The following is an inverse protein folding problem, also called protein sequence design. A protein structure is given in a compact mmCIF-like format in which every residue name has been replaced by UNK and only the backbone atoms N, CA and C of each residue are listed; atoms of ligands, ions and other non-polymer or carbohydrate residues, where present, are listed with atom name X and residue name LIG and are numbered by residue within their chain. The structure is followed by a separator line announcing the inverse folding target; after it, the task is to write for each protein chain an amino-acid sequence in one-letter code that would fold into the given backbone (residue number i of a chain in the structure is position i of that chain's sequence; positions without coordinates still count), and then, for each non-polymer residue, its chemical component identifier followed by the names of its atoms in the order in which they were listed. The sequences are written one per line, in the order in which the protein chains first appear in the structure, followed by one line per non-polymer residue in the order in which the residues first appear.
data_IF_000934215079
#
_entry.id   IF_000934215079
#
_cell.length_a   1.000
_cell.length_b   1.000
_cell.length_c   1.000
_cell.angle_alpha   90.00
_cell.angle_beta   90.00
_cell.angle_gamma   90.00
#
_symmetry.space_group_name_H-M   'P 1'
#
loop_
_entity.id
_entity.type
_entity.pdbx_description
1 polymer ?
#
# COMPACT_ATOMS: atom_id res chain seq x y z
N UNK A 1 1.74 2.28 -2.54
CA UNK A 1 1.98 1.65 -1.39
C UNK A 1 1.24 2.40 0.14
N UNK A 2 0.78 0.75 1.08
CA UNK A 2 0.15 1.77 2.03
C UNK A 2 0.69 2.31 3.26
N UNK A 3 0.40 2.98 3.89
CA UNK A 3 0.66 4.38 4.84
C UNK A 3 -0.47 3.83 6.09
N UNK A 4 -1.43 3.40 5.89
CA UNK A 4 -2.66 3.06 6.40
C UNK A 4 -3.26 1.67 6.47
N UNK A 5 -3.40 0.84 7.45
CA UNK A 5 -4.36 -0.20 7.73
C UNK A 5 -5.62 -0.12 8.66
N UNK A 6 -6.48 -1.22 8.49
CA UNK A 6 -7.55 -1.33 9.53
C UNK A 6 -6.64 -2.64 10.00
N UNK A 7 -6.49 -2.35 11.30
CA UNK A 7 -6.60 -3.69 12.03
C UNK A 7 -7.68 -4.59 12.30
N UNK A 8 -6.96 -5.75 12.67
CA UNK A 8 -8.00 -6.86 13.12
C UNK A 8 -9.06 -6.07 14.40
N UNK A 9 -8.29 -5.44 15.33
CA UNK A 9 -9.21 -4.62 16.73
C UNK A 9 -10.14 -3.68 15.84
N UNK A 10 -10.38 -3.46 14.80
CA UNK A 10 -11.45 -2.52 13.95
C UNK A 10 -10.40 -0.79 14.11
N UNK A 11 -9.49 -1.24 14.79
CA UNK A 11 -8.99 0.45 14.77
C UNK A 11 -8.11 0.42 13.29
N UNK A 12 -8.04 1.88 12.90
CA UNK A 12 -7.48 2.28 11.77
C UNK A 12 -5.86 2.52 12.58
N UNK A 13 -4.73 2.16 11.52
CA UNK A 13 -3.59 2.34 11.88
C UNK A 13 -2.66 3.15 10.91
N UNK A 14 -2.08 3.98 11.11
CA UNK A 14 -1.21 4.75 9.75
C UNK A 14 0.37 5.42 10.33
N UNK A 15 0.91 5.23 9.49
CA UNK A 15 2.53 5.74 9.94
C UNK A 15 2.85 6.87 8.96
N UNK A 16 3.73 7.99 9.55
CA UNK A 16 3.30 9.61 9.51
C UNK A 16 5.04 9.49 9.28
N UNK A 17 5.17 9.83 8.04
CA UNK A 17 6.86 10.42 7.78
C UNK A 17 7.09 11.93 8.00
N UNK A 18 7.87 12.48 8.55
CA UNK A 18 7.87 13.87 8.55
C UNK A 18 9.41 14.35 8.53
N UNK A 19 9.36 14.68 6.84
CA UNK A 19 10.50 15.59 6.61
C UNK A 19 11.48 16.43 7.17
N UNK A 20 11.21 17.05 8.08
CA UNK A 20 11.27 17.89 9.27
C UNK A 20 12.94 17.64 9.64
N UNK A 21 12.11 16.44 10.40
CA UNK A 21 13.08 15.58 11.38
C UNK A 21 13.11 14.46 11.10
N UNK A 22 13.22 14.12 9.98
CA UNK A 22 13.32 12.89 9.51
C UNK A 22 12.44 11.01 10.22
N UNK A 23 11.60 12.21 11.19
CA UNK A 23 10.91 10.93 11.96
C UNK A 23 9.56 9.98 11.40
N UNK A 24 9.38 8.78 11.44
CA UNK A 24 8.41 8.13 11.25
C UNK A 24 7.84 7.81 12.47
N UNK A 25 6.81 8.34 12.48
CA UNK A 25 5.45 7.90 13.76
C UNK A 25 4.61 6.94 13.46
N UNK A 26 4.05 6.56 14.78
CA UNK A 26 3.21 5.40 15.04
C UNK A 26 1.36 6.60 15.05
N UNK A 27 0.21 6.46 14.57
CA UNK A 27 -0.74 6.82 14.86
C UNK A 27 -2.14 5.95 14.41
N UNK A 28 -3.17 5.92 15.83
CA UNK A 28 -4.05 5.37 15.32
C UNK A 28 -4.98 5.89 15.80
N UNK A 29 -6.63 5.64 15.22
CA UNK A 29 -7.86 5.83 15.06
C UNK A 29 -8.78 5.33 15.62
N UNK A 30 -10.27 4.90 16.00
CA UNK A 30 -11.22 3.87 15.92
C UNK A 30 -11.98 3.67 14.91
N UNK A 31 -11.91 3.10 14.11
CA UNK A 31 -12.11 2.88 12.98
C UNK A 31 -13.94 2.61 12.47
N UNK A 32 -14.24 2.40 14.00
CA UNK A 32 -16.11 2.47 13.47
C UNK A 32 -16.63 3.64 13.87
N UNK A 33 -15.60 4.92 14.23
CA UNK A 33 -16.20 5.95 14.58
C UNK A 33 -15.62 7.39 14.23
N UNK A 34 -15.91 7.69 13.04
CA UNK A 34 -14.88 8.81 11.61
C UNK A 34 -15.07 9.82 12.93
N UNK A 35 -15.52 10.42 13.59
CA UNK A 35 -15.90 11.57 14.23
C UNK A 35 -14.75 11.22 15.35
N UNK A 36 -13.95 10.59 15.66
CA UNK A 36 -12.64 10.25 16.59
C UNK A 36 -11.23 11.01 15.95
N UNK A 37 -11.04 11.88 16.63
CA UNK A 37 -9.28 12.26 16.36
C UNK A 37 -8.57 11.08 16.27
N UNK A 38 -7.47 11.45 15.54
CA UNK A 38 -5.91 10.49 15.18
C UNK A 38 -5.49 10.76 16.84
N UNK A 39 -5.31 9.57 17.16
CA UNK A 39 -4.47 9.45 18.25
C UNK A 39 -3.17 9.20 18.07
N UNK A 40 -1.59 9.82 18.59
CA UNK A 40 -0.58 10.53 18.33
C UNK A 40 0.12 11.27 18.27
N UNK A 41 1.79 11.27 18.13
CA UNK A 41 2.45 10.45 17.87
C UNK A 41 1.97 9.21 19.29
N UNK A 42 1.45 7.78 19.14
CA UNK A 42 1.70 6.79 19.71
C UNK A 42 3.71 6.16 20.04
N UNK A 43 3.53 6.49 19.14
CA UNK A 43 5.75 6.26 18.95
C UNK A 43 6.60 6.67 17.52
N UNK A 44 7.84 6.59 18.09
CA UNK A 44 8.50 7.09 16.70
C UNK A 44 9.12 5.89 16.20
N UNK A 45 8.83 5.37 15.58
CA UNK A 45 9.49 4.14 14.97
C UNK A 45 11.17 4.28 14.31
N UNK A 46 11.25 5.23 13.51
CA UNK A 46 12.64 5.57 13.02
C UNK A 46 12.48 7.23 13.26
N UNK A 47 14.26 7.69 13.62
CA UNK A 47 14.27 8.35 13.61
C UNK A 47 15.50 9.13 12.42
N UNK A 48 15.18 8.16 11.32
CA UNK A 48 16.43 8.46 10.27
C UNK A 48 15.56 8.34 8.83
N UNK A 49 14.36 8.22 8.88
CA UNK A 49 13.43 8.02 7.64
C UNK A 49 13.72 9.36 6.27
N UNK A 50 14.21 8.40 5.62
CA UNK A 50 14.14 9.93 4.25
C UNK A 50 13.10 9.42 3.47
N UNK A 51 12.32 8.93 4.12
CA UNK A 51 10.87 8.76 2.75
C UNK A 51 9.71 8.21 3.64
N UNK A 52 8.36 8.00 2.72
CA UNK A 52 7.27 7.34 3.53
C UNK A 52 7.60 5.94 4.31
N UNK A 53 7.39 4.90 5.01
CA UNK A 53 7.17 3.83 5.42
C UNK A 53 5.53 2.93 4.73
N UNK A 54 5.99 1.83 4.69
CA UNK A 54 4.73 0.93 4.58
C UNK A 54 4.35 0.60 5.81
N UNK A 55 3.08 0.22 5.67
CA UNK A 55 2.85 -0.91 6.96
C UNK A 55 1.67 -1.61 6.49
N UNK A 56 1.70 -3.37 7.29
CA UNK A 56 0.97 -4.07 7.19
C UNK A 56 0.61 -4.64 8.48
N UNK A 57 -1.11 -5.52 8.55
CA UNK A 57 -0.68 -6.61 9.82
C UNK A 57 -0.57 -7.68 9.33
N UNK A 58 0.62 -8.21 9.90
CA UNK A 58 1.25 -9.64 9.52
C UNK A 58 -0.13 -11.02 10.30
N UNK A 59 -0.06 -11.71 9.52
CA UNK A 59 -0.31 -12.80 10.44
C UNK A 59 0.06 -13.70 11.55
N UNK A 60 1.22 -13.00 12.34
CA UNK A 60 2.12 -13.85 13.22
C UNK A 60 1.18 -13.21 14.66
N UNK A 61 -0.47 -13.87 14.66
CA UNK A 61 -1.17 -13.83 15.73
C UNK A 61 -1.89 -15.27 15.70
N UNK A 62 -3.16 -14.68 16.12
CA UNK A 62 -3.97 -15.90 16.22
C UNK A 62 -5.61 -15.79 15.99
N UNK A 63 -6.89 -16.71 16.01
CA UNK A 63 -7.84 -16.24 16.21
C UNK A 63 -8.55 -15.44 17.15
N UNK A 64 -8.08 -15.27 18.10
CA UNK A 64 -8.04 -14.41 19.58
C UNK A 64 -6.63 -13.50 19.83
N UNK A 65 -5.80 -13.54 19.07
CA UNK A 65 -4.40 -12.45 19.36
C UNK A 65 -4.64 -11.78 17.85
N UNK A 66 -4.22 -10.25 18.50
CA UNK A 66 -3.72 -9.38 16.77
C UNK A 66 -2.79 -9.57 16.34
N UNK A 67 -2.53 -10.04 15.06
CA UNK A 67 -1.49 -10.10 14.44
C UNK A 67 -0.52 -9.00 14.14
N UNK A 68 1.33 -8.77 14.55
CA UNK A 68 2.06 -8.08 14.52
C UNK A 68 1.95 -6.83 13.46
N UNK A 69 2.09 -5.91 13.64
CA UNK A 69 2.37 -4.97 12.68
C UNK A 69 3.91 -4.63 12.45
N UNK A 70 3.88 -4.52 10.72
CA UNK A 70 5.24 -4.86 10.40
C UNK A 70 5.23 -3.35 9.10
N UNK A 71 6.54 -2.46 9.81
CA UNK A 71 7.22 -1.75 8.55
C UNK A 71 8.18 -1.36 8.38
N UNK A 72 8.18 -1.37 6.56
CA UNK A 72 9.30 -0.95 5.78
C UNK A 72 9.54 0.19 5.65
N UNK A 73 10.81 0.89 5.75
CA UNK A 73 10.97 2.30 5.98
C UNK A 73 12.43 2.57 4.92
N UNK A 74 12.80 3.65 4.05
CA UNK A 74 13.61 4.13 3.58
C UNK A 74 14.60 4.86 4.90
N UNK A 75 15.97 4.62 4.91
CA UNK A 75 17.18 4.92 5.85
C UNK A 75 18.39 5.41 5.02
N UNK A 76 18.42 6.34 4.19
CA UNK A 76 19.58 7.02 3.50
C UNK A 76 18.56 6.03 1.64
N UNK A 77 20.24 4.64 1.98
CA UNK A 77 20.11 4.12 0.93
C UNK A 77 19.18 2.80 1.37
N UNK A 78 19.32 2.80 2.70
CA UNK A 78 18.82 1.28 3.33
C UNK A 78 17.28 1.42 3.51
N UNK A 79 16.59 -0.01 2.58
CA UNK A 79 15.49 -0.15 3.52
C UNK A 79 15.48 -1.19 4.34
N UNK A 80 14.81 -0.75 5.16
CA UNK A 80 14.90 -1.16 6.95
C UNK A 80 13.51 -1.79 7.51
N UNK A 81 13.51 -3.30 7.96
CA UNK A 81 12.38 -3.63 8.74
C UNK A 81 12.25 -3.36 10.11
N UNK A 82 10.74 -3.13 10.54
CA UNK A 82 10.40 -2.84 11.75
C UNK A 82 9.41 -3.61 12.35
N UNK A 83 8.92 -4.21 13.29
CA UNK A 83 8.17 -4.76 13.77
C UNK A 83 7.18 -4.24 15.12
N UNK A 84 6.45 -4.49 15.79
CA UNK A 84 5.63 -4.38 16.71
C UNK A 84 4.44 -6.01 16.95
N UNK A 85 5.24 -6.37 18.12
CA UNK A 85 4.12 -7.21 18.86
C UNK A 85 2.85 -6.66 19.40
N UNK A 86 2.12 -6.86 18.53
CA UNK A 86 0.66 -6.26 18.96
C UNK A 86 0.30 -7.31 21.00
N UNK A 87 0.57 -8.61 21.04
CA UNK A 87 0.42 -9.22 22.38
C UNK A 87 1.57 -9.05 23.36
N UNK A 88 2.22 -8.32 22.87
CA UNK A 88 3.25 -7.80 23.92
C UNK A 88 3.20 -6.80 24.85
N UNK A 89 3.06 -6.66 25.85
CA UNK A 89 2.69 -5.83 26.99
C UNK A 89 3.55 -4.50 26.48
N UNK A 90 3.08 -3.51 26.64
CA UNK A 90 3.32 -1.84 26.26
C UNK A 90 3.29 -1.90 24.62
N UNK A 91 3.14 -3.11 24.22
CA UNK A 91 3.36 -3.01 22.35
C UNK A 91 4.26 -2.45 21.43
N UNK A 92 5.61 -2.36 22.35
CA UNK A 92 6.85 -1.71 21.80
C UNK A 92 7.50 -1.97 20.30
N UNK A 93 7.31 -0.80 19.93
CA UNK A 93 8.42 -0.98 18.17
C UNK A 93 9.68 -1.08 18.48
N UNK A 94 10.25 -2.39 17.80
CA UNK A 94 11.38 -3.09 17.92
C UNK A 94 12.10 -3.13 16.03
N UNK A 95 13.13 -2.30 16.00
CA UNK A 95 14.33 -2.29 14.91
C UNK A 95 15.30 -1.43 15.05
N UNK A 96 15.44 -1.24 14.08
CA UNK A 96 15.62 -2.07 12.23
C UNK A 96 16.03 -3.65 13.08
N UNK A 97 15.14 -4.79 12.35
CA UNK A 97 15.42 -5.83 12.49
C UNK A 97 16.01 -6.85 11.32
N UNK A 98 15.95 -6.28 10.00
CA UNK A 98 16.68 -6.22 9.16
C UNK A 98 16.95 -5.01 7.83
N UNK A 99 18.38 -5.10 7.47
CA UNK A 99 18.35 -4.22 6.26
C UNK A 99 17.86 -5.14 5.09
N UNK A 100 16.89 -4.55 4.67
CA UNK A 100 16.49 -5.48 2.94
C UNK A 100 17.38 -4.53 2.04
N UNK A 101 17.53 -3.80 2.11
CA UNK A 101 18.23 -3.53 0.73
C UNK A 101 19.12 -2.62 0.95
N UNK A 102 20.48 -2.13 0.77
CA UNK A 102 21.61 -1.00 0.89
C UNK A 102 21.35 0.27 -0.69
N UNK A 103 20.65 -0.26 -1.32
CA UNK A 103 20.74 0.89 -2.74
C UNK A 103 19.25 1.22 -2.89
N UNK A 104 18.31 1.43 -1.65
CA UNK A 104 16.93 1.78 -2.34
C UNK A 104 16.74 3.17 -2.62
N UNK A 105 16.26 3.76 -3.39
CA UNK A 105 16.48 4.85 -4.10
C UNK A 105 15.01 5.71 -3.69
N UNK A 106 14.36 4.86 -3.10
CA UNK A 106 12.95 5.39 -2.99
C UNK A 106 11.69 4.74 -1.68
N UNK A 107 10.51 4.59 -1.45
CA UNK A 107 10.06 4.18 -0.98
C UNK A 107 9.94 2.24 -1.05
N UNK A 108 9.15 1.42 -0.40
CA UNK A 108 8.79 0.35 -0.74
C UNK A 108 7.24 0.13 -0.89
N UNK A 109 6.77 -0.69 -1.67
CA UNK A 109 5.37 -1.52 -0.99
C UNK A 109 5.68 -3.13 -0.68
N UNK A 110 4.71 -3.10 0.34
CA UNK A 110 5.43 -4.19 1.45
C UNK A 110 3.54 -4.97 1.65
N UNK A 111 3.29 -6.45 1.08
CA UNK A 111 2.18 -7.16 1.74
C UNK A 111 2.80 -8.06 2.12
N UNK A 112 2.05 -8.87 2.68
CA UNK A 112 1.41 -10.48 3.19
C UNK A 112 1.10 -10.88 2.19
N UNK A 113 1.55 -12.44 1.11
CA UNK A 113 1.42 -13.09 0.26
C UNK A 113 0.64 -14.45 1.19
N UNK A 114 -0.31 -15.58 0.69
CA UNK A 114 -1.10 -16.30 0.59
C UNK A 114 -0.16 -17.30 0.73
N UNK A 115 1.56 -16.93 0.33
CA UNK A 115 2.59 -18.41 0.51
C UNK A 115 3.04 -18.45 2.16
N UNK A 116 1.83 -19.16 2.74
CA UNK A 116 2.04 -19.74 3.87
C UNK A 116 1.43 -21.29 4.30
N UNK A 117 1.46 -21.97 5.11
CA UNK A 117 0.34 -22.87 5.69
C UNK A 117 -0.86 -22.32 6.66
N UNK A 118 -1.63 -23.51 7.15
CA UNK A 118 -2.44 -22.87 8.28
C UNK A 118 -1.85 -23.06 9.72
N UNK A 119 -0.84 -23.03 9.31
CA UNK A 119 0.07 -22.98 10.73
C UNK A 119 1.66 -21.92 10.72
N UNK A 120 1.70 -21.54 9.33
CA UNK A 120 3.08 -20.53 9.15
C UNK A 120 2.41 -19.45 8.70
N UNK A 121 2.32 -18.06 9.28
CA UNK A 121 1.89 -17.26 8.36
C UNK A 121 2.24 -17.20 6.62
N UNK A 122 1.92 -16.45 6.19
CA UNK A 122 2.33 -16.45 4.53
C UNK A 122 3.58 -15.29 4.37
N UNK A 123 4.56 -15.55 3.57
CA UNK A 123 5.47 -15.05 3.26
C UNK A 123 4.85 -13.20 3.15
N UNK A 124 6.59 -12.29 3.76
CA UNK A 124 5.96 -10.73 2.85
C UNK A 124 6.67 -10.82 1.63
N UNK A 125 6.14 -9.75 0.82
CA UNK A 125 6.54 -9.52 -0.23
C UNK A 125 6.38 -8.43 -0.41
N UNK A 126 7.40 -7.38 -1.32
CA UNK A 126 7.79 -5.98 -1.23
C UNK A 126 8.34 -6.01 -2.84
N UNK A 127 8.30 -4.69 -3.15
CA UNK A 127 9.08 -4.29 -4.39
C UNK A 127 9.76 -2.56 -3.95
N UNK A 128 10.68 -2.36 -4.32
CA UNK A 128 11.34 -1.01 -3.92
C UNK A 128 12.21 -0.97 -5.04
N UNK A 129 12.38 0.52 -5.50
CA UNK A 129 13.31 1.20 -6.18
C UNK A 129 14.76 1.01 -5.98
N UNK A 130 15.55 0.42 -7.11
CA UNK A 130 17.54 0.29 -6.74
C UNK A 130 17.81 1.32 -7.82
N UNK A 131 18.10 2.86 -7.69
CA UNK A 131 18.31 3.19 -9.22
C UNK A 131 17.59 3.81 -10.32
N UNK A 132 17.56 2.92 -11.46
CA UNK A 132 17.07 2.57 -12.64
C UNK A 132 15.74 1.30 -12.21
N UNK A 133 16.00 0.63 -11.33
CA UNK A 133 16.00 -1.15 -11.08
C UNK A 133 14.35 -0.92 -10.07
N UNK A 134 13.85 -1.46 -10.35
CA UNK A 134 12.57 -1.81 -9.91
C UNK A 134 12.82 -3.47 -9.28
N UNK A 135 13.23 -3.77 -8.27
CA UNK A 135 12.87 -5.18 -7.75
C UNK A 135 12.16 -5.73 -6.59
N UNK A 136 12.06 -7.27 -6.87
CA UNK A 136 11.34 -7.55 -5.19
C UNK A 136 11.80 -8.43 -4.80
N UNK A 137 11.76 -8.11 -3.30
CA UNK A 137 12.15 -9.00 -2.28
C UNK A 137 11.56 -10.34 -1.67
N UNK A 138 11.49 -10.93 -0.91
CA UNK A 138 10.33 -11.54 -0.41
C UNK A 138 11.66 -12.10 0.42
N UNK A 139 10.55 -12.65 2.30
CA UNK A 139 11.25 -13.28 3.22
C UNK A 139 9.99 -14.10 3.07
N UNK A 140 10.55 -15.26 4.17
CA UNK A 140 9.96 -16.61 4.33
C UNK A 140 9.61 -16.63 5.71
N UNK A 141 8.41 -16.40 5.87
CA UNK A 141 7.86 -16.33 7.68
C UNK A 141 8.25 -17.96 7.99
N UNK A 142 8.61 -18.92 7.52
CA UNK A 142 8.37 -20.06 8.34
C UNK A 142 9.95 -20.15 9.10
N UNK A 143 9.29 -20.39 10.01
CA UNK A 143 10.78 -20.40 11.12
C UNK A 143 11.34 -21.74 11.14
N UNK A 144 10.75 -22.56 10.62
CA UNK A 144 11.35 -23.81 11.07
C UNK A 144 11.97 -24.32 9.72
N UNK A 145 11.86 -23.33 8.75
CA UNK A 145 12.35 -23.84 6.88
C UNK A 145 13.61 -22.37 7.00
N UNK A 146 13.52 -21.19 7.34
CA UNK A 146 14.58 -20.45 6.65
C UNK A 146 15.02 -19.23 7.85
N UNK A 147 16.50 -19.47 8.62
CA UNK A 147 16.66 -18.13 9.11
C UNK A 147 16.95 -17.17 8.52
N UNK A 148 17.24 -17.13 7.64
CA UNK A 148 17.57 -15.86 6.78
C UNK A 148 16.09 -15.02 6.77
N UNK A 149 16.01 -13.80 6.73
CA UNK A 149 14.85 -12.40 7.17
C UNK A 149 14.42 -12.40 5.64
N UNK A 150 15.27 -12.50 4.64
CA UNK A 150 14.71 -11.62 3.53
C UNK A 150 15.75 -12.30 2.27
N UNK A 151 14.76 -12.18 1.14
CA UNK A 151 15.48 -12.79 -0.32
C UNK A 151 15.23 -12.19 -1.74
N UNK A 152 16.13 -12.30 -2.60
CA UNK A 152 16.15 -11.62 -3.52
C UNK A 152 17.89 -10.44 -3.90
N UNK A 153 17.87 -9.84 -4.60
CA UNK A 153 16.65 -8.94 -4.91
C UNK A 153 16.58 -9.44 -6.54
N UNK A 154 15.26 -10.00 -6.97
CA UNK A 154 14.99 -10.26 -8.40
C UNK A 154 14.31 -9.05 -9.17
N UNK A 155 15.10 -8.28 -10.23
CA UNK A 155 14.61 -7.69 -11.42
C UNK A 155 13.51 -7.58 -11.60
N UNK A 156 12.38 -6.50 -11.79
CA UNK A 156 10.95 -6.51 -12.26
C UNK A 156 11.42 -5.48 -13.65
N UNK A 157 11.97 -4.73 -13.34
CA UNK A 157 12.29 -3.73 -14.28
C UNK A 157 14.02 -2.69 -14.65
N UNK A 158 14.37 -2.60 -15.27
CA UNK A 158 15.59 -1.59 -15.25
C UNK A 158 15.44 -0.38 -15.76
N UNK A 159 14.38 -0.23 -15.93
CA UNK A 159 14.32 1.63 -16.33
C UNK A 159 12.99 1.86 -15.67
N UNK A 160 13.04 1.72 -14.40
CA UNK A 160 11.82 2.20 -13.26
C UNK A 160 12.59 3.87 -12.72
N UNK A 161 11.35 4.47 -13.11
CA UNK A 161 11.40 6.00 -12.48
C UNK A 161 11.34 6.32 -11.69
N UNK A 162 10.50 5.95 -10.17
CA UNK A 162 9.69 5.54 -9.17
C UNK A 162 9.19 4.51 -8.55
N UNK A 163 8.73 4.70 -7.33
CA UNK A 163 8.29 3.22 -6.64
C UNK A 163 7.18 2.74 -6.99
N UNK A 164 6.97 1.78 -7.08
CA UNK A 164 6.16 0.34 -7.37
C UNK A 164 4.86 0.46 -6.53
N UNK A 165 3.32 -0.13 -6.80
CA UNK A 165 2.44 -0.59 -6.02
C UNK A 165 2.57 -2.15 -6.80
N UNK A 166 2.53 -2.72 -5.33
CA UNK A 166 2.38 -4.37 -5.58
C UNK A 166 1.17 -4.78 -4.62
N UNK A 167 0.14 -6.20 -5.08
CA UNK A 167 -0.87 -6.70 -4.59
C UNK A 167 -0.55 -7.79 -4.94
N UNK A 168 -0.94 -9.27 -4.15
CA UNK A 168 -1.07 -10.38 -4.51
C UNK A 168 -2.84 -10.40 -5.37
N UNK A 169 -2.78 -10.51 -6.95
CA UNK A 169 -4.42 -10.60 -7.17
C UNK A 169 -4.97 -11.94 -6.70
N UNK A 170 -6.43 -12.55 -6.90
CA UNK A 170 -6.95 -13.30 -7.41
C UNK A 170 -6.39 -14.07 -8.46
N UNK A 171 -5.69 -13.61 -9.33
CA UNK A 171 -5.93 -14.25 -10.31
C UNK A 171 -4.84 -15.63 -10.17
N UNK A 172 -5.10 -16.86 -10.26
CA UNK A 172 -4.11 -17.95 -10.17
C UNK A 172 -3.97 -18.67 -11.80
N UNK A 173 -2.42 -18.56 -11.90
CA UNK A 173 -1.91 -19.11 -13.16
C UNK A 173 -2.20 -20.90 -12.63
N UNK A 174 -2.66 -21.30 -14.56
CA UNK A 174 -2.80 -22.49 -14.30
C UNK A 174 -1.95 -23.35 -13.68
N UNK A 175 -2.03 -24.64 -12.66
CA UNK A 175 -1.43 -25.11 -11.53
C UNK A 175 -0.80 -24.86 -10.27
N UNK A 176 -1.00 -23.66 -10.33
CA UNK A 176 -0.42 -22.37 -9.15
C UNK A 176 -2.23 -22.86 -8.08
N UNK A 177 -1.48 -22.81 -6.79
CA UNK A 177 -2.49 -22.86 -5.30
C UNK A 177 -2.65 -21.30 -5.25
N UNK A 178 -1.81 -20.34 -5.60
CA UNK A 178 -1.50 -19.15 -5.05
C UNK A 178 -1.79 -18.00 -6.36
N UNK A 179 -2.60 -16.82 -5.60
CA UNK A 179 -2.59 -15.85 -6.97
C UNK A 179 -1.39 -15.26 -7.15
N UNK A 180 -1.44 -14.50 -8.33
CA UNK A 180 -0.39 -13.15 -9.05
C UNK A 180 -0.05 -12.34 -8.04
N UNK A 181 1.37 -12.23 -8.46
CA UNK A 181 2.04 -10.66 -7.98
C UNK A 181 1.39 -10.05 -8.73
N UNK A 182 0.85 -8.93 -8.62
CA UNK A 182 0.47 -7.60 -9.63
C UNK A 182 1.23 -6.56 -9.49
N UNK A 183 1.78 -5.95 -10.32
CA UNK A 183 3.01 -4.65 -9.77
C UNK A 183 2.49 -3.21 -10.43
N UNK A 184 2.18 -2.18 -10.66
CA UNK A 184 2.58 -1.02 -11.14
C UNK A 184 3.56 0.09 -11.04
N UNK A 185 3.71 0.24 -11.63
CA UNK A 185 5.55 1.26 -11.49
C UNK A 185 5.63 2.19 -13.06
N UNK A 186 6.18 3.13 -12.91
CA UNK A 186 6.40 3.96 -13.36
C UNK A 186 7.82 3.81 -14.36
N UNK A 187 8.00 3.68 -15.23
CA UNK A 187 9.02 3.10 -16.45
C UNK A 187 9.48 3.68 -17.48
N UNK A 188 10.00 4.55 -17.65
CA UNK A 188 10.39 4.56 -19.04
C UNK A 188 9.92 6.07 -19.29
N UNK A 189 9.07 7.08 -18.26
CA UNK A 189 8.15 8.00 -18.91
C UNK A 189 6.72 7.33 -19.08
N UNK A 190 6.38 6.16 -18.46
CA UNK A 190 5.03 5.84 -18.52
C UNK A 190 4.63 4.97 -17.39
N UNK A 191 3.01 4.68 -17.20
CA UNK A 191 2.70 3.90 -15.74
C UNK A 191 2.42 2.53 -17.22
N UNK A 192 3.54 1.40 -16.33
CA UNK A 192 3.18 0.01 -16.86
C UNK A 192 2.78 -1.08 -15.77
N UNK A 193 1.91 -1.71 -16.19
CA UNK A 193 1.76 -2.95 -15.58
C UNK A 193 2.43 -4.09 -15.74
N UNK A 194 2.79 -4.95 -14.39
CA UNK A 194 3.81 -6.28 -14.45
C UNK A 194 2.86 -7.22 -13.37
N UNK A 195 2.91 -8.60 -13.63
CA UNK A 195 2.71 -9.21 -12.93
C UNK A 195 3.86 -10.47 -12.77
N UNK A 196 3.83 -11.19 -11.94
CA UNK A 196 4.41 -12.66 -11.80
C UNK A 196 4.04 -13.43 -12.43
N UNK A 197 4.36 -14.41 -13.28
CA UNK A 197 3.77 -15.85 -13.38
C UNK A 197 4.46 -16.45 -12.53
N UNK A 198 3.82 -17.33 -11.56
CA UNK A 198 3.97 -17.95 -10.07
C UNK A 198 4.24 -19.39 -11.00
N UNK A 199 3.71 -19.97 -11.67
CA UNK A 199 4.19 -21.00 -12.84
C UNK A 199 5.76 -21.35 -12.86
N UNK A 200 6.02 -20.19 -13.33
CA UNK A 200 7.73 -19.77 -13.92
C UNK A 200 8.84 -19.09 -12.95
N UNK A 201 7.83 -18.86 -12.57
CA UNK A 201 8.61 -17.46 -11.12
C UNK A 201 9.08 -16.45 -12.00
N UNK A 202 8.60 -16.09 -13.12
CA UNK A 202 9.28 -14.87 -13.94
C UNK A 202 8.60 -13.60 -13.90
N UNK A 203 8.36 -12.13 -13.99
CA UNK A 203 7.91 -11.28 -13.72
C UNK A 203 7.97 -10.99 -15.26
N UNK A 204 6.67 -10.54 -15.48
CA UNK A 204 6.10 -10.26 -16.86
C UNK A 204 5.81 -8.75 -17.35
N UNK A 205 6.12 -8.08 -18.20
CA UNK A 205 5.04 -7.25 -18.52
C UNK A 205 4.24 -7.06 -19.53
N UNK A 206 2.95 -6.47 -19.14
CA UNK A 206 1.85 -6.63 -19.62
C UNK A 206 1.32 -5.83 -20.54
N UNK A 207 1.19 -4.28 -19.56
CA UNK A 207 0.80 -3.85 -20.53
C UNK A 207 0.68 -1.92 -20.23
N UNK A 208 0.95 -0.95 -20.77
CA UNK A 208 1.28 0.39 -20.14
C UNK A 208 0.07 0.44 -19.81
N UNK A 209 -0.11 1.36 -18.83
CA UNK A 209 -1.56 1.86 -18.54
C UNK A 209 -1.86 3.41 -18.94
N UNK A 210 -0.70 3.99 -19.13
CA UNK A 210 -0.66 5.23 -19.64
C UNK A 210 0.70 5.81 -19.82
N UNK A 211 0.92 6.91 -20.71
CA UNK A 211 2.11 8.16 -20.54
C UNK A 211 1.97 8.39 -19.03
N UNK A 212 3.53 8.73 -18.67
CA UNK A 212 3.45 9.46 -17.46
C UNK A 212 3.11 8.68 -16.27
N UNK A 213 2.29 9.05 -15.38
CA UNK A 213 2.12 8.33 -13.95
C UNK A 213 3.43 8.50 -13.06
N UNK A 214 3.11 8.96 -11.82
CA UNK A 214 4.03 8.88 -10.67
C UNK A 214 3.08 8.17 -9.25
N UNK A 215 3.52 7.77 -8.46
CA UNK A 215 3.55 7.37 -7.47
C UNK A 215 1.88 6.42 -7.05
N UNK A 216 1.81 5.11 -8.17
CA UNK A 216 0.89 4.34 -7.59
C UNK A 216 0.28 3.98 -6.90
N UNK A 217 -1.02 3.54 -6.55
CA UNK A 217 -1.85 3.11 -5.50
C UNK A 217 -2.57 1.87 -5.93
N UNK A 218 -2.83 0.65 -5.86
CA UNK A 218 -2.84 -0.62 -6.89
C UNK A 218 -4.32 -1.29 -5.56
N UNK A 219 -5.31 -1.79 -6.15
CA UNK A 219 -6.03 -2.39 -5.40
C UNK A 219 -7.06 -3.43 -6.48
N UNK A 220 -6.92 -4.67 -6.07
CA UNK A 220 -8.19 -5.63 -6.38
C UNK A 220 -9.62 -5.15 -5.91
N UNK A 221 -10.18 -4.78 -6.78
CA UNK A 221 -11.75 -4.53 -6.16
C UNK A 221 -13.12 -5.17 -6.12
N UNK A 222 -14.00 -5.79 -5.42
CA UNK A 222 -15.09 -6.03 -6.09
C UNK A 222 -15.72 -6.10 -6.70
N UNK A 223 -15.23 -5.79 -7.85
CA UNK A 223 -16.54 -5.37 -9.24
C UNK A 223 -16.11 -6.40 -9.68
N UNK A 224 -15.98 -8.03 -9.27
CA UNK A 224 -15.95 -9.30 -9.86
C UNK A 224 -17.06 -10.17 -9.70
N UNK A 225 -16.80 -11.70 -10.23
CA UNK A 225 -17.98 -12.44 -9.82
C UNK A 225 -17.58 -13.45 -8.70
N UNK A 226 -18.03 -14.47 -8.37
CA UNK A 226 -17.14 -16.04 -7.80
C UNK A 226 -16.38 -16.40 -8.69
N UNK A 227 -16.80 -16.32 -10.13
CA UNK A 227 -16.17 -17.06 -11.12
C UNK A 227 -15.06 -16.07 -11.90
N UNK A 228 -14.97 -14.85 -11.70
CA UNK A 228 -13.94 -14.05 -12.23
C UNK A 228 -12.95 -12.99 -10.98
N UNK A 229 -12.20 -13.15 -10.96
CA UNK A 229 -11.26 -12.03 -10.72
C UNK A 229 -11.92 -10.47 -10.80
N UNK A 230 -12.18 -9.96 -9.40
CA UNK A 230 -12.06 -8.19 -9.27
C UNK A 230 -11.16 -7.59 -9.94
N UNK A 231 -11.54 -6.32 -10.50
CA UNK A 231 -11.32 -5.31 -11.14
C UNK A 231 -9.90 -4.61 -10.27
N UNK A 232 -8.62 -4.63 -11.36
CA UNK A 232 -7.60 -4.01 -10.90
C UNK A 232 -8.23 -2.12 -10.93
N UNK A 233 -7.52 -1.67 -10.16
CA UNK A 233 -8.09 0.06 -9.84
C UNK A 233 -6.76 0.41 -9.13
N UNK A 234 -6.06 1.43 -10.13
CA UNK A 234 -4.78 2.30 -9.68
C UNK A 234 -5.58 3.54 -9.23
N UNK A 235 -4.97 4.45 -8.86
CA UNK A 235 -4.58 6.06 -8.71
C UNK A 235 -3.63 5.93 -8.92
N UNK A 236 -2.80 7.16 -9.90
CA UNK A 236 -1.64 7.86 -10.16
C UNK A 236 -1.69 8.97 -10.32
N UNK A 237 -0.43 9.88 -10.15
CA UNK A 237 -0.26 11.42 -10.13
C UNK A 237 -0.05 11.49 -11.50
N UNK A 238 -0.50 12.32 -12.38
CA UNK A 238 -0.10 12.66 -13.91
C UNK A 238 -0.59 14.33 -14.00
N UNK A 239 1.03 14.95 -14.20
CA UNK A 239 0.69 16.55 -14.62
C UNK A 239 0.38 17.45 -13.66
N UNK A 240 0.21 16.75 -11.93
CA UNK A 240 -0.24 17.64 -10.83
C UNK A 240 -1.58 16.94 -10.66
N UNK A 241 -2.55 16.17 -11.41
CA UNK A 241 -3.94 15.40 -11.41
C UNK A 241 -3.34 14.25 -10.64
N UNK A 242 -4.49 14.01 -9.94
CA UNK A 242 -4.98 12.41 -9.87
C UNK A 242 -5.75 11.85 -10.56
N UNK A 243 -5.64 10.94 -11.21
CA UNK A 243 -6.26 9.98 -11.90
C UNK A 243 -6.38 8.87 -11.25
N UNK A 244 -7.74 8.08 -11.74
CA UNK A 244 -7.89 6.97 -11.61
C UNK A 244 -8.16 5.76 -13.36
N UNK A 245 -7.88 5.11 -13.22
CA UNK A 245 -7.64 3.62 -13.98
C UNK A 245 -7.93 2.51 -13.83
N UNK A 246 -8.70 1.78 -14.64
CA UNK A 246 -9.17 0.04 -14.05
C UNK A 246 -8.74 -0.52 -15.18
N UNK A 247 -8.93 -1.94 -14.74
CA UNK A 247 -9.18 -2.70 -15.54
C UNK A 247 -9.84 -4.00 -15.35
N UNK A 248 -11.09 -3.65 -16.20
CA UNK A 248 -11.83 -4.90 -16.58
C UNK A 248 -11.35 -5.82 -16.58
N UNK A 249 -11.10 -7.26 -15.61
CA UNK A 249 -10.42 -8.51 -15.08
C UNK A 249 -11.31 -9.63 -15.74
N UNK A 250 -12.59 -9.51 -16.17
CA UNK A 250 -13.68 -10.40 -16.78
C UNK A 250 -13.38 -10.78 -18.57
N UNK A 251 -13.60 -9.22 -18.64
CA UNK A 251 -13.95 -9.36 -20.15
C UNK A 251 -12.45 -7.99 -20.86
N UNK A 252 -12.33 -8.53 -21.59
CA UNK A 252 -11.31 -7.92 -22.72
C UNK A 252 -9.67 -7.52 -22.44
N UNK A 253 -9.63 -7.56 -20.50
CA UNK A 253 -8.59 -7.18 -19.96
C UNK A 253 -7.75 -6.11 -20.81
N UNK A 254 -8.54 -4.93 -20.65
CA UNK A 254 -7.90 -3.81 -21.01
C UNK A 254 -7.97 -2.34 -19.86
N UNK A 255 -7.08 -1.83 -19.76
CA UNK A 255 -6.88 -0.68 -19.08
C UNK A 255 -7.99 0.37 -19.68
N UNK A 256 -8.25 1.34 -18.82
CA UNK A 256 -9.49 2.21 -19.52
C UNK A 256 -9.32 3.58 -18.06
N UNK A 257 -9.58 4.80 -18.69
CA UNK A 257 -9.75 5.60 -17.55
C UNK A 257 -10.82 5.61 -16.83
N UNK A 258 -10.79 6.11 -15.52
CA UNK A 258 -11.70 6.31 -15.05
C UNK A 258 -12.19 7.61 -14.27
N UNK A 259 -11.05 8.39 -15.17
CA UNK A 259 -11.76 9.63 -14.47
C UNK A 259 -10.38 10.67 -14.02
N UNK A 260 -10.82 11.87 -14.06
CA UNK A 260 -9.79 12.54 -12.66
C UNK A 260 -10.28 12.81 -11.00
N UNK A 261 -9.66 12.32 -10.18
CA UNK A 261 -10.22 12.42 -8.90
C UNK A 261 -9.82 13.69 -8.79
N UNK A 262 -9.14 14.45 -8.59
CA UNK A 262 -8.68 15.78 -8.85
C UNK A 262 -7.65 16.49 -9.03
N UNK A 263 -7.62 17.88 -9.21
CA UNK A 263 -6.73 18.74 -10.38
C UNK A 263 -5.43 19.37 -9.16
N UNK A 264 -4.78 18.63 -8.30
CA UNK A 264 -3.78 18.96 -7.58
C UNK A 264 -3.21 17.98 -6.67
N UNK A 265 -2.46 17.14 -6.89
CA UNK A 265 -1.45 15.89 -6.33
C UNK A 265 -0.22 16.08 -6.37
N UNK A 266 0.75 16.03 -5.38
CA UNK A 266 2.20 16.40 -5.54
C UNK A 266 3.02 15.26 -5.06
N UNK A 267 2.43 14.38 -4.04
CA UNK A 267 2.83 12.93 -3.80
C UNK A 267 1.94 11.92 -3.29
N UNK A 268 2.84 11.35 -2.59
CA UNK A 268 2.28 9.89 -1.97
C UNK A 268 0.57 9.90 -2.09
N UNK A 269 0.25 8.47 -2.31
CA UNK A 269 -1.46 8.35 -1.91
C UNK A 269 -1.50 7.28 -1.41
N UNK A 270 -2.88 6.92 -1.48
CA UNK A 270 -3.11 5.58 -0.93
C UNK A 270 -4.81 5.19 -1.60
N UNK A 271 -4.91 4.32 -1.75
CA UNK A 271 -6.53 3.63 -2.57
C UNK A 271 -6.83 2.62 -1.79
N UNK A 272 -7.89 2.43 -1.12
CA UNK A 272 -8.42 1.77 -0.78
C UNK A 272 -9.99 0.85 -0.78
N UNK A 273 -10.52 -0.28 -0.82
CA UNK A 273 -12.13 -0.47 -1.27
C UNK A 273 -12.66 -0.41 0.27
N UNK A 274 -13.34 0.28 0.80
CA UNK A 274 -14.45 0.48 2.00
C UNK A 274 -15.52 -0.89 2.38
N UNK A 275 -15.82 -1.24 2.77
CA UNK A 275 -17.13 -1.82 3.05
C UNK A 275 -18.73 -0.96 3.00
N UNK A 276 -18.14 0.27 2.60
CA UNK A 276 -19.60 1.14 2.68
C UNK A 276 -19.81 1.40 1.31
N UNK A 277 -21.42 1.53 1.05
CA UNK A 277 -21.45 1.66 0.01
C UNK A 277 -21.74 0.62 -0.95
N UNK A 278 -22.04 -0.21 -0.83
CA UNK A 278 -22.54 -1.54 -0.89
C UNK A 278 -21.95 -2.75 -1.57
N UNK A 279 -22.12 -3.21 -2.60
CA UNK A 279 -21.38 -4.30 -3.50
C UNK A 279 -21.44 -4.03 -4.87
N UNK A 280 -20.30 -3.28 -5.20
CA UNK A 280 -18.98 -3.18 -4.81
C UNK A 280 -18.94 -2.05 -3.75
N UNK A 281 -18.05 -2.33 -2.64
CA UNK A 281 -18.09 -0.74 -1.84
C UNK A 281 -17.02 -0.15 -2.51
N UNK A 282 -16.83 1.42 -1.79
CA UNK A 282 -16.61 2.29 -2.30
C UNK A 282 -14.87 1.97 -2.12
N UNK A 283 -14.62 3.24 -3.01
CA UNK A 283 -13.37 3.79 -3.10
C UNK A 283 -13.16 4.95 -2.44
N UNK A 284 -12.22 4.89 -1.56
CA UNK A 284 -11.58 5.54 -0.79
C UNK A 284 -10.45 6.27 -0.68
N UNK A 285 -9.53 6.96 -0.94
CA UNK A 285 -8.32 7.73 -1.13
C UNK A 285 -7.56 9.01 -0.69
N UNK A 286 -6.70 8.90 -0.43
CA UNK A 286 -6.20 10.13 0.48
C UNK A 286 -4.68 10.92 -0.80
N UNK A 287 -4.55 11.59 -0.82
CA UNK A 287 -3.30 12.29 -1.53
C UNK A 287 -2.92 13.29 -1.13
N UNK A 288 -1.35 13.70 -0.97
CA UNK A 288 -1.13 15.03 -0.70
C UNK A 288 -1.26 15.81 -1.83
N UNK A 289 -1.32 17.01 -1.28
CA UNK A 289 -2.26 18.01 -2.19
C UNK A 289 -1.23 19.59 -1.22
N UNK A 290 0.05 20.03 -1.55
CA UNK A 290 0.98 20.92 -1.29
C UNK A 290 1.15 20.96 -0.02
N UNK A 291 1.38 19.73 0.80
CA UNK A 291 1.22 19.97 2.24
C UNK A 291 0.18 19.24 2.90
N UNK A 292 -0.95 19.20 1.94
CA UNK A 292 -1.98 18.99 2.95
C UNK A 292 -2.30 17.84 2.72
N UNK A 293 -3.06 16.43 3.34
CA UNK A 293 -3.73 15.45 3.33
C UNK A 293 -4.52 15.51 2.60
N UNK A 294 -5.76 15.30 1.72
CA UNK A 294 -6.62 15.30 1.35
C UNK A 294 -7.82 14.22 1.07
N UNK A 295 -8.93 14.28 1.86
CA UNK A 295 -9.28 12.89 1.73
C UNK A 295 -10.75 12.86 0.22
N UNK A 296 -10.72 11.90 -0.62
CA UNK A 296 -11.52 11.76 -1.59
C UNK A 296 -12.37 10.29 -1.43
N UNK A 297 -13.27 10.71 -2.03
CA UNK A 297 -13.92 9.02 -2.50
C UNK A 297 -15.26 8.94 -3.48
N UNK A 298 -15.77 7.50 -3.99
CA UNK A 298 -16.42 7.09 -4.99
C UNK A 298 -17.45 6.38 -4.70
N UNK A 299 -18.61 6.69 -4.46
CA UNK A 299 -19.64 5.59 -4.23
C UNK A 299 -19.75 5.12 -5.22
N UNK A 300 -19.68 3.50 -5.03
CA UNK A 300 -19.40 2.61 -6.26
C UNK A 300 -21.08 2.13 -7.01
N UNK A 301 -22.20 2.61 -5.88
CA UNK A 301 -23.67 2.15 -6.02
C UNK A 301 -24.23 3.44 -6.86
N UNK A 302 -23.63 4.20 -7.17
CA UNK A 302 -24.15 5.29 -8.05
C UNK A 302 -23.60 5.35 -9.41
N UNK A 303 -24.65 4.73 -10.50
CA UNK A 303 -24.69 4.68 -11.93
C UNK A 303 -23.95 5.62 -12.70
N UNK A 304 -23.37 6.94 -12.07
CA UNK A 304 -22.48 8.02 -12.29
C UNK A 304 -21.26 8.07 -11.91
N UNK A 305 -21.37 7.29 -11.05
CA UNK A 305 -19.59 6.64 -10.12
C UNK A 305 -18.87 8.18 -9.61
N UNK A 306 -19.54 9.20 -9.45
CA UNK A 306 -18.69 10.35 -9.36
C UNK A 306 -17.37 11.00 -7.97
N UNK A 307 -16.67 11.08 -8.52
CA UNK A 307 -15.47 11.57 -7.48
C UNK A 307 -15.75 12.80 -6.54
N UNK A 308 -15.68 12.79 -5.18
CA UNK A 308 -16.35 13.33 -4.14
C UNK A 308 -15.26 13.95 -3.31
N UNK A 309 -14.61 15.16 -2.95
CA UNK A 309 -13.88 15.28 -2.04
C UNK A 309 -14.74 15.46 -0.51
N UNK A 310 -13.68 15.00 0.68
CA UNK A 310 -14.25 14.68 1.41
C UNK A 310 -13.47 16.07 2.40
N UNK A 311 -13.27 15.23 3.98
CA UNK A 311 -12.00 16.21 4.68
C UNK A 311 -11.01 16.74 4.50
N UNK A 312 -10.39 17.62 4.47
CA UNK A 312 -8.94 17.51 4.75
C UNK A 312 -8.48 17.29 5.86
N UNK A 313 -7.21 16.51 6.00
CA UNK A 313 -7.34 15.93 7.25
C UNK A 313 -6.13 16.54 8.20
N UNK A 314 -5.10 17.67 7.27
CA UNK A 314 -4.26 18.39 8.00
C UNK A 314 -4.32 19.39 8.08
N UNK A 315 -4.17 20.28 8.92
CA UNK A 315 -3.31 21.59 9.39
C UNK A 315 -1.77 20.82 10.57
N UNK A 316 -0.81 20.95 10.09
CA UNK A 316 0.65 20.63 10.91
C UNK A 316 0.69 19.78 11.88
N UNK A 317 1.36 18.49 12.11
CA UNK A 317 1.17 17.57 13.42
C UNK A 317 1.47 18.84 13.79
N UNK A 318 0.63 18.83 15.18
CA UNK A 318 0.83 20.00 16.20
C UNK A 318 -0.22 20.76 16.77
N UNK A 319 -0.89 20.90 15.94
CA UNK A 319 -2.73 21.58 16.14
C UNK A 319 -3.58 20.67 16.23
N UNK A 320 -3.86 20.37 17.63
CA UNK A 320 -5.13 19.89 17.75
C UNK A 320 -6.24 20.87 17.05
N UNK A 321 -7.16 19.77 16.28
CA UNK A 321 -8.20 20.43 15.86
C UNK A 321 -9.60 20.72 16.77
N UNK A 322 -9.42 21.98 17.43
CA UNK A 322 -10.73 22.74 17.68
C UNK A 322 -11.61 22.43 17.36
N UNK A 323 -12.79 21.59 16.84
CA UNK A 323 -14.17 21.74 16.21
C UNK A 323 -14.79 23.05 16.73
N UNK A 324 -15.32 23.95 15.78
CA UNK A 324 -16.02 24.78 16.34
C UNK A 324 -17.35 24.50 16.36
N UNK A 325 -18.57 25.03 17.48
CA UNK A 325 -19.80 24.15 17.48
C UNK A 325 -20.42 24.67 16.69
N UNK A 326 -21.18 23.42 16.25
CA UNK A 326 -22.36 23.59 15.22
C UNK A 326 -23.90 24.82 15.66
N UNK A 327 -24.29 25.56 15.17
CA UNK A 327 -26.20 25.93 14.66
C UNK A 327 -26.51 25.11 13.78
#
# INVERSE_FOLDING_TARGET
MSMLIEASDGNLQFVAWNAKDNTLTHWWRNGSDPSQSWQGPTATISTKATGPGCIIQSTYGTPTNPGNFEVVVPEGNNLVHYYRDNTAAGQPWKGPIATISTKATGPASLIQSTYGTPKDPGNFELVVPEGSNLVHYFRDNNPALDPSPWHGPTVITDQATGPGALIQSTYTSSGSKYGNFEVVAPVGGSLIHFYRDNSSGKWIEDATIMAGGTWPSLIQSSYGTPENPGNFEVITISQGNLVHWYRDNTTGMKWASGGTVCNSADGPNALIQSNYGGSPGNFEVITNNSGNYTYYYRDNSNPQMPWSTGKVITSEAGDSVKDAPKK
#
